data_IF_500180069288
#
_entry.id   IF_500180069288
#
_cell.length_a   1.000
_cell.length_b   1.000
_cell.length_c   1.000
_cell.angle_alpha   90.00
_cell.angle_beta   90.00
_cell.angle_gamma   90.00
#
_symmetry.space_group_name_H-M   'P 1'
#
loop_
_entity.id
_entity.type
_entity.pdbx_description
1 polymer ?
#
# COMPACT_ATOMS: atom_id res chain seq x y z
N UNK A 1 5.68 -6.80 27.19
CA UNK A 1 7.41 -6.96 26.93
C UNK A 1 7.62 -5.99 27.02
N UNK A 2 9.20 -5.84 26.99
CA UNK A 2 10.30 -4.59 26.42
C UNK A 2 9.63 -3.96 26.02
N UNK A 3 9.63 -4.68 23.78
CA UNK A 3 9.51 -4.10 22.88
C UNK A 3 8.31 -3.29 23.09
N UNK A 4 7.32 -3.58 23.97
CA UNK A 4 6.04 -2.16 23.79
C UNK A 4 6.42 -1.03 24.38
N UNK A 5 7.18 -1.55 25.38
CA UNK A 5 7.88 -0.55 26.55
C UNK A 5 8.67 0.63 25.50
N UNK A 6 9.51 0.30 24.97
CA UNK A 6 10.67 1.10 24.06
C UNK A 6 9.82 1.64 23.03
N UNK A 7 8.73 1.29 22.46
CA UNK A 7 7.93 1.75 21.59
C UNK A 7 9.13 1.53 20.06
N UNK A 8 9.32 0.09 20.04
CA UNK A 8 10.20 -0.20 18.85
C UNK A 8 9.51 -1.42 17.93
N UNK A 9 9.49 -1.04 16.76
CA UNK A 9 9.03 -2.14 15.48
C UNK A 9 10.16 -2.95 15.45
N UNK A 10 10.06 -4.39 15.39
CA UNK A 10 10.82 -5.74 15.63
C UNK A 10 10.24 -6.15 14.25
N UNK A 11 10.65 -6.19 12.72
CA UNK A 11 10.66 -6.74 11.91
C UNK A 11 11.36 -7.95 11.82
N UNK A 12 10.70 -9.46 11.47
CA UNK A 12 11.09 -11.04 11.43
C UNK A 12 10.46 -11.29 9.83
N UNK A 13 11.85 -11.17 9.00
CA UNK A 13 11.90 -12.04 7.35
C UNK A 13 11.88 -13.24 8.15
N UNK A 14 10.76 -14.30 7.49
CA UNK A 14 10.77 -15.66 7.34
C UNK A 14 10.36 -16.32 6.36
N UNK A 15 11.04 -17.89 5.75
CA UNK A 15 11.27 -18.34 4.93
C UNK A 15 9.84 -19.24 4.70
N UNK A 16 8.99 -19.83 3.78
CA UNK A 16 8.31 -20.65 3.44
C UNK A 16 9.15 -21.65 3.77
N UNK A 17 8.66 -23.08 3.98
CA UNK A 17 9.53 -24.19 3.84
C UNK A 17 8.02 -25.13 3.94
N UNK A 18 8.17 -26.44 3.30
CA UNK A 18 7.00 -27.28 2.84
C UNK A 18 7.19 -28.47 3.93
N UNK A 19 6.36 -28.35 5.19
CA UNK A 19 5.96 -29.94 5.99
C UNK A 19 5.84 -31.30 5.29
N UNK A 20 6.83 -32.30 5.51
CA UNK A 20 7.07 -33.52 4.52
C UNK A 20 6.03 -34.16 5.61
N UNK A 21 4.80 -35.23 5.29
CA UNK A 21 4.02 -35.75 6.05
C UNK A 21 2.26 -35.17 6.00
N UNK A 22 2.05 -34.17 5.46
CA UNK A 22 0.81 -33.60 5.29
C UNK A 22 -0.50 -33.88 4.16
N UNK A 23 -1.29 -34.87 3.95
CA UNK A 23 -1.75 -35.00 3.03
C UNK A 23 -2.94 -34.47 3.09
N UNK A 24 -3.25 -33.85 3.58
CA UNK A 24 -4.37 -32.72 3.48
C UNK A 24 -4.27 -31.65 4.03
N UNK A 25 -4.75 -29.44 3.25
CA UNK A 25 -4.39 -28.66 3.68
C UNK A 25 -3.36 -27.92 2.97
N UNK A 26 -3.16 -26.77 3.52
CA UNK A 26 -1.81 -26.13 2.97
C UNK A 26 -0.61 -26.60 3.43
N UNK A 27 0.59 -27.33 2.69
CA UNK A 27 1.73 -27.69 3.63
C UNK A 27 2.63 -26.92 4.00
N UNK A 28 2.80 -25.42 3.52
CA UNK A 28 3.40 -24.33 3.54
C UNK A 28 3.55 -23.94 5.04
N UNK A 29 4.43 -24.03 5.90
CA UNK A 29 4.84 -23.82 6.94
C UNK A 29 6.31 -22.90 7.12
N UNK A 30 6.32 -22.07 7.99
CA UNK A 30 7.00 -21.11 8.66
C UNK A 30 7.86 -21.60 9.85
N UNK A 31 9.59 -21.25 9.12
CA UNK A 31 10.43 -21.22 10.68
C UNK A 31 10.44 -20.66 11.86
N UNK A 32 10.87 -21.08 12.73
CA UNK A 32 11.05 -20.50 14.44
C UNK A 32 9.48 -21.19 15.05
N UNK A 33 9.27 -22.52 14.88
CA UNK A 33 8.02 -22.81 15.48
C UNK A 33 6.30 -22.22 15.02
N UNK A 34 6.12 -22.09 16.26
CA UNK A 34 4.52 -21.78 16.38
C UNK A 34 4.39 -19.97 17.27
N UNK A 35 5.69 -19.72 17.96
CA UNK A 35 5.48 -18.67 18.93
C UNK A 35 5.57 -17.31 18.32
N UNK A 36 5.60 -17.30 17.11
CA UNK A 36 5.68 -15.82 16.30
C UNK A 36 4.38 -15.98 15.64
N UNK A 37 3.73 -16.59 15.13
CA UNK A 37 2.67 -16.79 14.85
C UNK A 37 1.54 -16.03 15.45
N UNK A 38 1.53 -16.36 17.12
CA UNK A 38 1.01 -15.92 18.27
C UNK A 38 1.46 -14.26 18.94
N UNK A 39 2.58 -14.54 18.59
CA UNK A 39 3.02 -12.95 19.59
C UNK A 39 3.04 -11.77 18.04
N UNK A 40 3.01 -12.01 17.00
CA UNK A 40 2.95 -11.34 15.86
C UNK A 40 1.97 -10.19 15.72
N UNK A 41 1.69 -8.75 16.11
CA UNK A 41 0.94 -8.24 15.79
C UNK A 41 0.44 -8.23 14.17
N UNK A 42 1.00 -7.96 13.40
CA UNK A 42 0.69 -7.95 11.72
C UNK A 42 1.42 -9.27 11.10
N UNK A 43 1.07 -9.90 10.36
CA UNK A 43 1.45 -10.82 9.37
C UNK A 43 1.30 -10.47 8.06
N UNK A 44 2.18 -10.51 6.88
CA UNK A 44 2.04 -10.56 5.84
C UNK A 44 2.99 -11.77 4.87
N UNK A 45 1.82 -12.16 3.94
CA UNK A 45 2.32 -12.96 3.07
C UNK A 45 2.51 -12.13 1.76
N UNK A 46 4.09 -12.39 1.20
CA UNK A 46 4.30 -11.64 0.44
C UNK A 46 4.83 -12.89 -0.96
N UNK A 47 4.06 -12.01 -2.31
CA UNK A 47 4.42 -13.43 -3.29
C UNK A 47 4.61 -12.68 -4.45
N UNK A 48 5.90 -13.20 -5.70
CA UNK A 48 5.71 -12.84 -6.75
C UNK A 48 4.46 -13.00 -7.85
N UNK A 49 4.44 -12.31 -8.22
CA UNK A 49 2.52 -13.00 -8.76
C UNK A 49 3.03 -12.69 -10.84
N UNK A 50 3.91 -12.13 -10.86
CA UNK A 50 4.33 -11.44 -12.42
C UNK A 50 5.59 -11.36 -12.60
N UNK A 51 6.24 -11.18 -13.83
CA UNK A 51 7.11 -10.44 -14.16
C UNK A 51 6.56 -9.11 -15.04
N UNK A 52 7.29 -7.70 -14.59
CA UNK A 52 6.89 -6.60 -15.61
C UNK A 52 8.04 -6.63 -16.46
N UNK A 53 7.54 -6.34 -17.58
CA UNK A 53 8.50 -6.38 -18.78
C UNK A 53 8.29 -5.04 -19.92
N UNK A 54 9.00 -4.41 -19.94
CA UNK A 54 9.91 -3.33 -21.06
C UNK A 54 10.02 -4.23 -22.67
N UNK A 55 9.30 -3.96 -23.42
CA UNK A 55 9.58 -4.71 -24.81
C UNK A 55 9.68 -6.06 -24.75
N UNK A 56 10.91 -6.87 -24.56
CA UNK A 56 11.60 -8.36 -24.84
C UNK A 56 12.23 -8.11 -22.52
N UNK A 57 12.47 -6.65 -22.48
CA UNK A 57 13.64 -7.07 -21.16
C UNK A 57 12.26 -7.02 -19.98
N UNK A 58 12.81 -7.55 -19.05
CA UNK A 58 12.26 -7.76 -17.08
C UNK A 58 12.56 -6.99 -16.83
N UNK A 59 12.25 -5.69 -16.59
CA UNK A 59 12.73 -4.80 -15.50
C UNK A 59 12.25 -4.67 -13.90
N UNK A 60 11.00 -5.72 -14.04
CA UNK A 60 10.69 -6.03 -12.36
C UNK A 60 10.00 -6.81 -11.95
N UNK A 61 9.32 -6.98 -10.86
CA UNK A 61 8.74 -8.01 -10.25
C UNK A 61 7.07 -7.71 -10.09
N UNK A 62 5.97 -7.91 -10.11
CA UNK A 62 5.02 -7.70 -9.52
C UNK A 62 4.40 -8.55 -8.72
N UNK A 63 4.12 -7.88 -7.08
CA UNK A 63 4.30 -8.72 -6.08
C UNK A 63 2.54 -8.14 -5.43
N UNK A 64 2.54 -9.38 -4.93
CA UNK A 64 0.96 -8.97 -3.92
C UNK A 64 1.40 -9.56 -2.58
N UNK A 65 0.69 -8.87 -1.65
CA UNK A 65 1.01 -8.90 -0.02
C UNK A 65 -0.33 -9.10 0.15
N UNK A 66 -0.38 -10.04 1.15
CA UNK A 66 -1.79 -10.30 1.57
C UNK A 66 -1.57 -10.43 3.14
N UNK A 67 -1.86 -9.37 4.02
CA UNK A 67 -2.32 -9.47 5.09
C UNK A 67 -2.90 -10.63 5.63
N UNK A 68 -1.99 -11.44 6.56
CA UNK A 68 -2.73 -12.73 6.79
C UNK A 68 -3.45 -12.68 8.29
N UNK A 69 -2.75 -12.03 9.11
CA UNK A 69 -3.09 -11.67 10.42
C UNK A 69 -2.98 -9.73 10.43
N UNK A 70 -3.92 -9.19 11.22
CA UNK A 70 -3.78 -7.94 11.89
C UNK A 70 -4.74 -7.76 12.88
N UNK A 71 -3.79 -7.31 14.06
CA UNK A 71 -4.21 -6.96 15.71
C UNK A 71 -4.91 -5.37 16.07
N UNK A 72 -4.96 -4.93 14.77
CA UNK A 72 -4.53 -3.43 14.58
C UNK A 72 -6.36 -3.00 13.79
N UNK A 73 -6.28 -3.88 12.87
CA UNK A 73 -7.09 -2.73 11.72
C UNK A 73 -7.78 -4.63 11.11
N UNK A 74 -8.95 -4.47 10.36
CA UNK A 74 -9.26 -5.67 9.57
C UNK A 74 -8.32 -6.53 8.83
N UNK A 75 -8.37 -7.94 8.79
CA UNK A 75 -7.11 -8.83 8.21
C UNK A 75 -7.84 -8.99 7.22
N UNK A 76 -7.07 -9.90 6.27
CA UNK A 76 -7.35 -10.31 5.04
C UNK A 76 -7.15 -9.54 3.73
N UNK A 77 -7.09 -7.76 3.69
CA UNK A 77 -6.58 -6.90 2.92
C UNK A 77 -5.28 -7.52 1.88
N UNK A 78 -5.24 -7.71 0.45
CA UNK A 78 -4.32 -7.60 -0.46
C UNK A 78 -3.94 -6.11 -0.76
N UNK A 79 -2.59 -6.30 -1.04
CA UNK A 79 -1.95 -5.01 -1.71
C UNK A 79 -1.10 -5.47 -2.95
N UNK A 80 -1.42 -4.83 -4.30
CA UNK A 80 -0.23 -5.18 -5.23
C UNK A 80 0.30 -3.81 -5.71
N UNK A 81 1.66 -4.21 -6.30
CA UNK A 81 2.14 -3.31 -6.56
C UNK A 81 3.95 -3.92 -7.38
N UNK A 82 4.19 -3.25 -8.14
CA UNK A 82 5.46 -3.39 -9.03
C UNK A 82 7.09 -2.82 -8.11
N UNK A 83 7.91 -4.01 -8.14
CA UNK A 83 9.19 -3.94 -7.52
C UNK A 83 9.89 -3.97 -8.43
N UNK A 84 10.44 -2.88 -8.65
CA UNK A 84 11.73 -2.41 -9.83
C UNK A 84 13.37 -3.33 -9.74
N UNK A 85 13.74 -3.85 -10.40
CA UNK A 85 15.27 -3.50 -10.01
C UNK A 85 16.01 -2.30 -9.92
N UNK A 86 16.87 -2.15 -9.01
CA UNK A 86 17.59 -1.64 -8.98
C UNK A 86 17.22 -0.50 -8.27
N UNK A 87 15.52 -0.18 -8.48
CA UNK A 87 14.84 1.16 -8.09
C UNK A 87 14.10 0.82 -6.49
N UNK A 88 13.25 -0.38 -6.51
CA UNK A 88 12.59 -1.07 -5.32
C UNK A 88 11.33 -1.12 -5.69
N UNK A 89 10.39 -0.76 -4.86
CA UNK A 89 8.88 -0.35 -4.61
C UNK A 89 8.67 0.80 -5.54
N UNK A 90 7.93 1.03 -6.49
CA UNK A 90 7.77 1.77 -7.57
C UNK A 90 6.55 2.42 -7.30
N UNK A 91 6.71 3.50 -6.51
CA UNK A 91 5.65 4.45 -6.22
C UNK A 91 4.73 5.38 -6.73
N UNK A 92 4.98 6.02 -7.66
CA UNK A 92 4.45 6.34 -8.70
C UNK A 92 3.07 5.18 -9.81
N UNK A 93 3.84 4.17 -9.85
CA UNK A 93 3.12 2.91 -10.34
C UNK A 93 2.04 2.38 -9.47
N UNK A 94 2.43 2.71 -8.13
CA UNK A 94 1.39 2.29 -7.20
C UNK A 94 0.39 3.40 -7.39
N UNK A 95 0.92 4.99 -7.45
CA UNK A 95 -0.20 6.15 -7.27
C UNK A 95 -0.96 6.00 -8.93
N UNK A 96 -0.66 5.17 -9.72
CA UNK A 96 -0.97 5.19 -11.08
C UNK A 96 -2.31 4.45 -11.22
N UNK A 97 -2.11 2.78 -10.73
CA UNK A 97 -2.92 1.60 -10.09
C UNK A 97 -4.30 2.06 -9.38
N UNK A 98 -3.90 2.77 -8.19
CA UNK A 98 -4.86 3.46 -7.49
C UNK A 98 -5.28 4.49 -8.34
N UNK A 99 -5.31 5.50 -8.56
CA UNK A 99 -5.69 6.41 -9.15
C UNK A 99 -6.81 5.89 -10.20
N UNK A 100 -6.51 4.97 -10.75
CA UNK A 100 -7.38 4.31 -11.72
C UNK A 100 -8.43 3.72 -10.91
N UNK A 101 -8.19 3.33 -10.03
CA UNK A 101 -8.95 2.16 -9.47
C UNK A 101 -10.51 3.19 -8.65
N UNK A 102 -9.45 4.50 -8.64
CA UNK A 102 -10.40 5.47 -7.60
C UNK A 102 -11.31 6.51 -8.69
N UNK A 103 -11.03 6.07 -9.72
CA UNK A 103 -11.68 7.46 -10.85
C UNK A 103 -10.93 8.56 -10.36
N UNK A 104 -9.69 8.98 -10.32
CA UNK A 104 -9.07 9.86 -9.80
C UNK A 104 -8.16 10.19 -11.25
N UNK A 105 -7.57 8.85 -12.03
CA UNK A 105 -7.24 9.33 -13.35
C UNK A 105 -7.70 8.46 -14.46
N UNK A 106 -8.24 8.89 -15.29
CA UNK A 106 -9.06 8.84 -16.33
C UNK A 106 -7.91 7.55 -17.69
N UNK A 107 -8.49 6.26 -17.78
CA UNK A 107 -7.86 5.40 -18.54
C UNK A 107 -8.71 5.13 -19.79
N UNK A 108 -8.65 5.78 -20.61
CA UNK A 108 -8.91 5.45 -22.55
C UNK A 108 -8.12 5.11 -23.01
N UNK A 109 -8.34 3.64 -23.07
CA UNK A 109 -7.68 2.81 -23.54
C UNK A 109 -6.25 2.52 -23.25
N UNK A 110 -4.99 3.20 -23.88
CA UNK A 110 -4.05 3.02 -23.91
C UNK A 110 -3.54 4.47 -23.05
N UNK A 111 -4.47 5.47 -23.12
CA UNK A 111 -3.77 6.45 -22.62
C UNK A 111 -4.44 6.85 -21.08
N UNK A 112 -3.57 7.56 -20.33
CA UNK A 112 -3.98 8.04 -18.89
C UNK A 112 -4.09 9.47 -19.20
N UNK A 113 -4.91 10.13 -18.39
CA UNK A 113 -5.09 11.33 -17.99
C UNK A 113 -5.73 11.88 -16.29
N UNK A 114 -5.11 13.13 -16.23
CA UNK A 114 -5.93 13.67 -15.28
C UNK A 114 -6.39 14.72 -14.88
N UNK A 115 -7.76 14.56 -15.10
CA UNK A 115 -8.62 15.68 -15.41
C UNK A 115 -8.11 16.45 -16.84
N UNK A 116 -8.12 17.41 -17.25
CA UNK A 116 -7.61 17.78 -18.33
C UNK A 116 -6.11 17.61 -19.36
N UNK A 117 -5.26 17.67 -18.22
CA UNK A 117 -3.94 16.96 -18.44
C UNK A 117 -3.52 15.50 -18.76
N UNK A 118 -2.90 15.53 -19.58
CA UNK A 118 -2.84 14.00 -20.22
C UNK A 118 -1.57 13.78 -20.19
N UNK A 119 -1.38 12.85 -19.15
CA UNK A 119 -0.39 12.14 -18.50
C UNK A 119 0.56 11.33 -19.65
N UNK A 120 -0.12 10.31 -20.92
CA UNK A 120 0.92 9.76 -21.81
C UNK A 120 0.35 8.84 -21.81
N UNK A 121 0.73 7.90 -23.12
CA UNK A 121 0.52 6.50 -23.41
C UNK A 121 1.15 5.46 -23.03
N UNK A 122 0.31 4.79 -22.10
CA UNK A 122 0.85 3.46 -21.24
C UNK A 122 1.80 3.72 -19.90
N UNK A 123 1.66 2.86 -19.46
CA UNK A 123 1.80 2.79 -17.80
C UNK A 123 3.48 3.13 -17.54
N UNK A 124 4.42 3.30 -18.12
CA UNK A 124 5.98 3.48 -18.27
C UNK A 124 5.98 4.74 -18.54
N UNK A 125 5.03 5.10 -19.56
CA UNK A 125 5.63 6.13 -19.87
C UNK A 125 4.87 7.63 -19.39
N UNK A 126 3.65 7.18 -18.03
CA UNK A 126 2.80 8.01 -17.34
C UNK A 126 4.04 7.97 -16.17
N UNK A 127 4.77 6.73 -15.90
CA UNK A 127 5.42 6.39 -14.66
C UNK A 127 6.55 7.65 -14.71
N UNK A 128 7.26 7.68 -15.58
CA UNK A 128 8.37 8.51 -15.95
C UNK A 128 7.92 9.86 -15.94
N UNK A 129 6.86 10.40 -16.67
CA UNK A 129 6.14 11.89 -16.41
C UNK A 129 6.12 11.77 -15.39
N UNK A 130 5.52 11.01 -14.08
CA UNK A 130 5.21 11.40 -12.83
C UNK A 130 6.72 11.35 -11.99
N UNK A 131 7.91 10.64 -12.44
CA UNK A 131 8.80 10.58 -11.70
C UNK A 131 9.41 12.26 -11.99
N UNK A 132 9.22 12.74 -13.38
CA UNK A 132 9.75 14.52 -13.68
C UNK A 132 8.88 14.98 -12.86
N UNK A 133 8.02 14.75 -12.79
CA UNK A 133 6.73 16.27 -12.01
C UNK A 133 6.20 15.62 -10.72
N UNK A 134 7.02 15.84 -9.98
CA UNK A 134 6.59 15.32 -8.43
C UNK A 134 5.34 16.61 -8.04
N UNK A 135 5.02 17.08 -8.48
CA UNK A 135 3.73 18.51 -8.18
C UNK A 135 2.72 17.50 -8.35
N UNK A 136 2.61 17.22 -9.93
CA UNK A 136 1.00 16.37 -9.68
C UNK A 136 1.01 14.89 -9.25
N UNK A 137 2.22 14.40 -9.03
CA UNK A 137 2.41 13.20 -8.20
C UNK A 137 1.86 13.15 -6.73
N UNK A 138 2.27 14.58 -6.36
CA UNK A 138 1.54 14.78 -4.63
C UNK A 138 0.23 15.50 -4.99
N UNK A 139 -0.58 16.38 -5.64
CA UNK A 139 -1.49 16.06 -6.22
C UNK A 139 -2.27 15.20 -5.68
N UNK A 140 -1.91 14.29 -6.91
CA UNK A 140 -2.68 12.82 -6.97
C UNK A 140 -2.85 12.10 -5.62
N UNK A 141 -1.40 11.90 -5.28
CA UNK A 141 -1.68 11.32 -4.09
C UNK A 141 -2.40 12.11 -2.71
N UNK A 142 -2.41 13.35 -2.21
CA UNK A 142 -3.16 13.99 -1.60
C UNK A 142 -4.64 13.48 -1.97
N UNK A 143 -5.07 13.40 -3.13
CA UNK A 143 -6.37 13.24 -3.40
C UNK A 143 -6.71 11.55 -3.04
N UNK A 144 -5.64 11.15 -3.10
CA UNK A 144 -5.73 9.62 -3.63
C UNK A 144 -6.16 9.06 -1.36
N UNK A 145 -5.20 9.97 -0.90
CA UNK A 145 -5.38 10.06 0.52
C UNK A 145 -6.45 10.52 1.20
N UNK A 146 -7.57 10.88 0.30
CA UNK A 146 -8.75 11.65 0.90
C UNK A 146 -9.59 10.83 0.60
N UNK A 147 -9.35 10.31 -0.95
CA UNK A 147 -10.20 8.97 -0.99
C UNK A 147 -10.74 7.86 -0.77
N UNK A 148 -9.18 7.22 -0.01
CA UNK A 148 -9.30 6.12 1.15
C UNK A 148 -9.61 6.23 2.79
N UNK A 149 -9.73 7.58 3.02
CA UNK A 149 -10.07 7.47 4.44
C UNK A 149 -9.09 7.97 5.22
N UNK A 150 -7.96 8.34 4.80
CA UNK A 150 -6.66 8.46 5.56
C UNK A 150 -6.17 10.18 5.52
N UNK A 151 -6.82 10.66 5.33
CA UNK A 151 -6.40 12.07 5.41
C UNK A 151 -8.06 12.73 5.69
N UNK A 152 -8.17 13.67 6.40
CA UNK A 152 -9.25 14.56 6.07
C UNK A 152 -9.28 15.92 5.42
N UNK A 153 -10.18 16.26 4.89
CA UNK A 153 -10.30 17.07 3.70
C UNK A 153 -9.77 18.87 4.69
N UNK A 154 -8.85 19.41 4.26
CA UNK A 154 -8.86 20.40 4.94
C UNK A 154 -10.45 21.49 4.68
N UNK A 155 -10.97 21.27 4.00
CA UNK A 155 -12.27 21.98 4.04
C UNK A 155 -13.80 21.25 5.55
N UNK A 156 -12.80 20.13 6.45
CA UNK A 156 -13.55 19.70 7.40
C UNK A 156 -12.79 20.74 8.59
N UNK A 157 -11.70 21.06 8.66
CA UNK A 157 -11.24 22.07 9.66
C UNK A 157 -11.51 23.10 10.13
N UNK A 158 -12.60 24.12 9.00
CA UNK A 158 -12.96 25.32 9.07
C UNK A 158 -13.74 24.93 9.42
N UNK A 159 -14.90 23.71 9.80
CA UNK A 159 -16.61 23.85 9.78
C UNK A 159 -16.31 23.57 11.81
N UNK A 160 -15.70 23.08 12.17
CA UNK A 160 -15.42 22.37 13.71
C UNK A 160 -14.78 23.05 14.71
N UNK A 161 -14.08 24.40 14.41
CA UNK A 161 -13.63 25.08 15.47
C UNK A 161 -14.91 26.37 15.96
N UNK A 162 -16.22 26.26 15.78
CA UNK A 162 -17.08 27.35 16.05
C UNK A 162 -18.63 26.51 16.94
N UNK A 163 -17.91 25.67 17.95
CA UNK A 163 -18.69 25.53 19.24
C UNK A 163 -18.15 25.49 20.07
N UNK A 164 -18.31 26.97 21.02
CA UNK A 164 -17.38 27.83 22.29
C UNK A 164 -18.10 26.74 23.23
N UNK A 165 -17.32 26.12 24.52
CA UNK A 165 -17.62 25.87 26.03
C UNK A 165 -18.27 26.76 26.31
N UNK A 166 -19.11 26.56 26.92
CA UNK A 166 -19.61 27.20 27.85
C UNK A 166 -19.08 26.97 29.16
N UNK A 167 -18.34 27.95 29.57
CA UNK A 167 -17.42 27.94 31.50
C UNK A 167 -18.89 27.64 32.46
N UNK A 168 -18.75 26.59 33.26
CA UNK A 168 -19.68 26.31 33.85
C UNK A 168 -18.58 26.40 35.71
N UNK A 169 -18.46 27.58 35.87
CA UNK A 169 -18.45 28.18 37.32
C UNK A 169 -18.57 27.30 38.60
N UNK A 170 -18.44 26.54 39.53
CA UNK A 170 -19.22 25.77 40.48
C UNK A 170 -18.78 26.64 41.50
N UNK A 171 -19.33 27.17 42.72
CA UNK A 171 -19.01 27.38 44.10
C UNK A 171 -18.71 26.70 45.14
#
# INVERSE_FOLDING_TARGET
GAVNRSNTAVIFTNQIREKIGVMFGNPETTSGGRALKFYASLRMDIRRIGALKDGAEIIGNRTRVKVVKNKCAPPFKQAEFDILYARGISHTGLLIDLGVDRGIVDKSGSWFSYGDLRLGQGKENVRSFLADNPDVAEEIEARLLVALGMRETEDESAGTKAAGAPAVKVV
#
